data_IF_680280127596
#
_entry.id   IF_680280127596
#
_cell.length_a   1.000
_cell.length_b   1.000
_cell.length_c   1.000
_cell.angle_alpha   90.00
_cell.angle_beta   90.00
_cell.angle_gamma   90.00
#
_symmetry.space_group_name_H-M   'P 1'
#
loop_
_entity.id
_entity.type
_entity.pdbx_description
1 polymer ?
#
# COMPACT_ATOMS: atom_id res chain seq x y z
N UNK A 1 -50.08 14.02 1.64
CA UNK A 1 -48.69 13.45 0.82
C UNK A 1 -47.22 14.17 1.11
N UNK A 2 -46.92 13.16 1.49
CA UNK A 2 -45.41 13.10 1.96
C UNK A 2 -45.14 11.31 2.39
N UNK A 3 -44.64 10.51 1.41
CA UNK A 3 -43.62 9.56 1.94
C UNK A 3 -42.63 9.28 1.00
N UNK A 4 -41.51 10.19 1.06
CA UNK A 4 -39.99 9.94 0.40
C UNK A 4 -39.27 9.52 1.17
N UNK A 5 -39.45 7.78 1.48
CA UNK A 5 -38.86 7.13 1.43
C UNK A 5 -37.98 6.05 0.31
N UNK A 6 -37.11 6.77 0.37
CA UNK A 6 -36.23 5.32 -1.29
C UNK A 6 -36.19 4.71 -0.02
N UNK A 7 -35.50 3.31 -0.74
CA UNK A 7 -35.14 2.11 -0.16
C UNK A 7 -33.30 2.02 -0.17
N UNK A 8 -32.56 2.13 0.82
CA UNK A 8 -31.49 1.95 0.73
C UNK A 8 -31.22 0.61 0.16
N UNK A 9 -30.28 1.38 -0.72
CA UNK A 9 -29.82 0.10 -1.61
C UNK A 9 -28.66 -0.91 -0.73
N UNK A 10 -29.00 -2.09 -0.57
CA UNK A 10 -27.76 -2.72 0.04
C UNK A 10 -26.51 -2.74 -0.56
N UNK A 11 -25.76 -2.37 0.40
CA UNK A 11 -24.34 -2.68 -0.42
C UNK A 11 -24.15 -3.91 0.18
N UNK A 12 -24.35 -4.60 -0.90
CA UNK A 12 -23.72 -5.85 -1.00
C UNK A 12 -22.27 -5.74 -0.63
N UNK A 13 -22.20 -6.73 0.50
CA UNK A 13 -20.70 -6.69 0.93
C UNK A 13 -20.44 -8.55 -0.06
N UNK A 14 -19.66 -7.92 -1.07
CA UNK A 14 -19.53 -9.16 -1.90
C UNK A 14 -18.22 -10.52 -1.46
N UNK A 15 -18.15 -11.59 -0.81
CA UNK A 15 -17.55 -12.43 -0.35
C UNK A 15 -16.18 -12.00 -1.39
N UNK A 16 -15.12 -11.74 -0.94
CA UNK A 16 -13.95 -11.54 -1.17
C UNK A 16 -13.55 -12.94 -2.46
N UNK A 17 -13.72 -12.71 -3.74
CA UNK A 17 -12.82 -13.81 -4.37
C UNK A 17 -11.91 -14.58 -3.41
N UNK A 18 -11.97 -15.66 -3.16
CA UNK A 18 -11.18 -16.76 -2.49
C UNK A 18 -10.34 -16.73 -4.20
N UNK A 19 -9.04 -15.74 -4.29
CA UNK A 19 -8.39 -16.09 -5.34
C UNK A 19 -7.32 -17.07 -4.69
N UNK A 20 -7.11 -18.83 -5.30
CA UNK A 20 -5.93 -19.37 -5.55
C UNK A 20 -4.79 -18.29 -5.38
N UNK A 21 -4.05 -17.83 -4.19
CA UNK A 21 -2.37 -17.58 -4.63
C UNK A 21 -1.87 -18.69 -4.98
N UNK A 22 -1.42 -19.38 -5.76
CA UNK A 22 -0.31 -20.31 -6.35
C UNK A 22 0.38 -18.94 -6.79
N UNK A 23 1.11 -18.10 -5.56
CA UNK A 23 2.11 -17.01 -5.55
C UNK A 23 3.24 -17.57 -6.15
N UNK A 24 3.48 -17.60 -7.46
CA UNK A 24 4.86 -17.99 -8.41
C UNK A 24 5.39 -16.87 -7.78
N UNK A 25 6.54 -17.31 -6.96
CA UNK A 25 6.92 -16.82 -6.16
C UNK A 25 8.75 -16.12 -6.75
N UNK A 26 8.11 -15.20 -7.84
CA UNK A 26 9.79 -15.25 -8.74
C UNK A 26 9.24 -14.00 -10.04
N UNK A 27 8.51 -13.21 -9.28
CA UNK A 27 8.54 -11.58 -9.51
C UNK A 27 9.55 -11.13 -9.17
N UNK A 28 10.83 -10.55 -9.93
CA UNK A 28 11.88 -10.27 -9.60
C UNK A 28 11.30 -8.25 -8.96
N UNK A 29 11.08 -8.38 -7.93
CA UNK A 29 10.53 -6.95 -6.99
C UNK A 29 11.63 -6.18 -8.01
N UNK A 30 10.94 -5.15 -8.65
CA UNK A 30 10.76 -4.07 -9.14
C UNK A 30 11.03 -2.74 -8.24
N UNK A 31 12.68 -2.79 -7.70
CA UNK A 31 13.19 -1.33 -7.51
C UNK A 31 12.82 -0.22 -6.96
N UNK A 32 11.77 -0.17 -5.89
CA UNK A 32 11.58 0.64 -4.66
C UNK A 32 13.03 0.83 -4.00
N UNK A 33 13.53 1.79 -4.30
CA UNK A 33 14.89 1.67 -3.58
C UNK A 33 15.04 2.11 -1.77
N UNK A 34 15.52 1.18 -0.97
CA UNK A 34 15.29 1.54 -0.22
C UNK A 34 16.26 2.55 0.63
N UNK A 35 15.38 3.32 1.72
CA UNK A 35 16.18 4.96 1.89
C UNK A 35 17.03 4.48 2.99
N UNK A 36 18.32 4.91 2.31
CA UNK A 36 19.93 5.24 2.85
C UNK A 36 20.23 5.08 4.50
N UNK A 37 19.00 6.24 4.63
CA UNK A 37 18.93 6.94 6.08
C UNK A 37 18.52 5.92 7.03
N UNK A 38 17.81 4.63 6.76
CA UNK A 38 16.99 3.81 7.16
C UNK A 38 18.10 2.23 7.21
N UNK A 39 19.18 2.32 6.46
CA UNK A 39 19.68 1.13 6.52
C UNK A 39 20.61 0.81 7.81
N UNK A 40 20.93 1.60 8.67
CA UNK A 40 21.36 1.08 10.21
C UNK A 40 20.49 1.04 11.35
N UNK A 41 18.84 1.49 11.06
CA UNK A 41 17.95 0.77 12.14
C UNK A 41 17.84 -0.18 12.52
N UNK A 42 17.83 -1.38 11.83
CA UNK A 42 17.91 -3.10 11.96
C UNK A 42 18.34 -3.08 13.05
N UNK A 43 19.90 -2.83 13.06
CA UNK A 43 20.86 -3.09 13.93
C UNK A 43 21.42 -1.95 15.15
N UNK A 44 20.21 -0.53 14.92
CA UNK A 44 20.78 -0.26 16.44
C UNK A 44 19.86 -0.36 17.39
N UNK A 45 21.00 -0.70 18.65
CA UNK A 45 20.09 -0.96 19.82
C UNK A 45 19.01 -0.56 20.47
N UNK A 46 19.26 1.22 20.46
CA UNK A 46 18.25 2.44 20.35
C UNK A 46 17.71 3.28 19.30
N UNK A 47 17.28 2.72 18.22
CA UNK A 47 16.71 3.78 17.48
C UNK A 47 15.99 4.71 17.38
N UNK A 48 15.61 5.94 17.02
CA UNK A 48 14.73 6.55 17.23
C UNK A 48 13.25 6.26 16.79
N UNK A 49 11.95 6.21 17.11
CA UNK A 49 11.00 5.79 17.46
C UNK A 49 10.72 5.61 16.24
N UNK A 50 10.41 7.12 15.47
CA UNK A 50 10.01 7.69 14.02
C UNK A 50 10.96 6.68 12.88
N UNK A 51 12.40 6.78 12.77
CA UNK A 51 12.69 6.14 12.01
C UNK A 51 12.87 4.54 12.03
N UNK A 52 12.38 3.83 13.29
CA UNK A 52 11.83 2.57 13.84
C UNK A 52 10.66 2.37 12.91
N UNK A 53 9.67 3.03 13.17
CA UNK A 53 8.53 3.01 12.33
C UNK A 53 8.22 2.86 11.00
N UNK A 54 9.31 4.13 10.23
CA UNK A 54 9.24 4.53 8.94
C UNK A 54 10.19 2.87 8.27
N UNK A 55 10.94 2.60 8.89
CA UNK A 55 11.70 1.65 8.62
C UNK A 55 11.13 0.00 8.00
N UNK A 56 10.14 0.27 9.37
CA UNK A 56 8.75 -1.33 9.21
C UNK A 56 7.81 -1.08 8.13
N UNK A 57 7.80 0.25 7.62
CA UNK A 57 6.46 0.55 7.17
C UNK A 57 7.21 0.26 5.26
N UNK A 58 8.72 0.68 5.31
CA UNK A 58 9.69 0.73 4.12
C UNK A 58 9.95 -1.24 3.52
N UNK A 59 10.15 -2.26 5.00
CA UNK A 59 10.06 -3.23 4.81
C UNK A 59 8.95 -3.61 4.27
N UNK A 60 7.62 -3.53 5.03
CA UNK A 60 6.51 -4.13 4.72
C UNK A 60 6.04 -3.59 2.98
N UNK A 61 6.14 -2.85 2.33
CA UNK A 61 5.98 -2.10 0.66
C UNK A 61 6.58 -2.64 0.20
N UNK A 62 7.71 -3.15 0.21
CA UNK A 62 9.20 -3.91 -0.70
C UNK A 62 8.63 -5.10 -0.34
N UNK A 63 8.32 -6.10 0.43
CA UNK A 63 7.15 -7.14 0.63
C UNK A 63 6.11 -7.60 -0.15
N UNK A 64 5.44 -6.07 -0.25
CA UNK A 64 4.09 -6.63 -0.73
C UNK A 64 3.99 -5.62 -2.11
N UNK A 65 4.99 -4.98 -2.58
CA UNK A 65 4.87 -4.06 -3.98
C UNK A 65 4.38 -5.26 -5.23
N UNK A 66 4.92 -6.41 -5.31
CA UNK A 66 4.54 -7.46 -6.58
C UNK A 66 2.47 -7.32 -6.53
N UNK A 67 2.38 -7.71 -4.83
CA UNK A 67 0.46 -8.01 -5.03
C UNK A 67 0.20 -6.82 -5.54
N UNK A 68 0.70 -6.14 -4.78
CA UNK A 68 -0.08 -4.49 -4.70
C UNK A 68 -0.30 -3.67 -5.80
N UNK A 69 0.94 -4.15 -7.04
CA UNK A 69 1.26 -3.75 -8.84
C UNK A 69 0.16 -4.49 -9.18
N UNK A 70 -0.11 -6.12 -8.88
CA UNK A 70 -1.04 -6.91 -9.39
C UNK A 70 -2.44 -6.59 -8.99
N UNK A 71 -2.72 -5.63 -7.65
CA UNK A 71 -3.91 -5.61 -7.65
C UNK A 71 -4.41 -4.21 -8.31
N UNK A 72 -3.42 -3.17 -8.47
CA UNK A 72 -3.77 -2.04 -9.82
C UNK A 72 -4.18 -2.81 -11.24
N UNK A 73 -3.65 -3.78 -11.49
CA UNK A 73 -3.61 -4.56 -12.83
C UNK A 73 -5.80 -4.63 -13.11
N UNK A 74 -5.78 -5.41 -12.01
CA UNK A 74 -7.06 -5.73 -11.35
C UNK A 74 -8.18 -4.76 -11.64
N UNK A 75 -7.68 -3.54 -10.67
CA UNK A 75 -8.42 -2.30 -11.37
C UNK A 75 -8.25 -1.43 -12.45
N UNK A 76 -7.85 -2.17 -13.58
CA UNK A 76 -7.50 -1.50 -15.00
C UNK A 76 -7.04 -0.28 -15.12
N UNK A 77 -5.41 -0.12 -14.19
CA UNK A 77 -4.55 0.29 -14.38
C UNK A 77 -3.80 -0.56 -15.57
N UNK A 78 -3.28 0.40 -16.93
CA UNK A 78 -2.88 -0.67 -17.91
C UNK A 78 -1.63 -0.79 -17.89
N UNK A 79 -0.71 0.76 -17.93
CA UNK A 79 0.75 0.92 -17.72
C UNK A 79 1.53 0.28 -16.91
N UNK A 80 2.71 -0.22 -16.74
CA UNK A 80 3.60 0.15 -15.68
C UNK A 80 3.81 1.39 -15.08
N UNK A 81 4.14 2.51 -15.66
CA UNK A 81 4.00 3.62 -15.68
C UNK A 81 2.65 4.41 -14.58
N UNK A 82 1.74 4.60 -15.07
CA UNK A 82 0.18 4.48 -14.23
C UNK A 82 0.62 3.83 -13.23
N UNK A 83 0.68 2.51 -12.83
CA UNK A 83 0.61 1.61 -11.68
C UNK A 83 1.65 2.40 -10.62
N UNK A 84 3.03 2.49 -11.32
CA UNK A 84 3.94 3.15 -10.58
C UNK A 84 4.19 4.46 -9.93
N UNK A 85 3.19 5.32 -10.89
CA UNK A 85 2.91 6.88 -9.92
C UNK A 85 2.03 6.34 -8.93
N UNK A 86 0.67 5.86 -9.38
CA UNK A 86 -0.28 5.59 -8.53
C UNK A 86 0.02 4.91 -7.34
N UNK A 87 1.02 4.26 -7.05
CA UNK A 87 1.80 3.35 -6.07
C UNK A 87 2.29 4.40 -5.08
N UNK A 88 3.67 5.13 -5.75
CA UNK A 88 3.78 5.87 -5.29
C UNK A 88 3.32 7.49 -4.74
N UNK A 89 2.17 8.13 -5.32
CA UNK A 89 1.25 8.53 -4.75
C UNK A 89 0.70 8.05 -3.40
N UNK A 90 0.05 6.87 -3.72
CA UNK A 90 -0.60 6.52 -2.01
C UNK A 90 0.71 5.79 -1.25
N UNK A 91 1.74 5.43 -1.06
CA UNK A 91 2.86 5.54 -0.20
C UNK A 91 3.21 6.68 0.07
N UNK A 92 3.29 7.87 -0.48
CA UNK A 92 3.65 9.17 -0.08
C UNK A 92 2.69 9.74 0.78
N UNK A 93 1.24 9.80 0.42
CA UNK A 93 -0.37 9.76 1.23
C UNK A 93 0.18 9.28 2.39
N UNK A 94 0.42 8.18 2.62
CA UNK A 94 0.39 7.20 4.21
C UNK A 94 1.63 7.35 4.97
N UNK A 95 2.76 7.59 4.38
CA UNK A 95 3.86 7.93 4.76
C UNK A 95 4.08 8.91 5.90
N UNK A 96 3.84 10.03 4.88
CA UNK A 96 4.03 11.39 5.22
C UNK A 96 3.15 11.93 6.54
N UNK A 97 3.72 12.77 7.38
CA UNK A 97 2.89 13.62 8.27
C UNK A 97 2.29 15.12 7.59
N UNK A 98 1.00 14.72 7.29
CA UNK A 98 0.70 16.26 7.03
C UNK A 98 0.82 17.60 7.74
N UNK A 99 0.51 17.50 9.38
CA UNK A 99 0.43 18.49 10.24
C UNK A 99 0.74 17.66 11.51
N UNK A 100 1.21 18.45 11.94
CA UNK A 100 1.92 18.70 13.60
C UNK A 100 1.57 19.77 14.12
N UNK A 101 0.58 19.71 15.40
CA UNK A 101 0.46 20.60 16.29
C UNK A 101 1.17 20.77 17.53
N UNK A 102 2.15 21.40 17.66
CA UNK A 102 2.72 21.44 18.94
C UNK A 102 2.17 22.27 20.25
#
# INVERSE_FOLDING_TARGET
MLSLLRPLHSIGNKPARTINLKLQANAKYTTSDFPQHLKDIPEAENPQFTKMVEYNIHNAIRILDSRFLTSLVERGLKTEQEREHKKQGIIKLMTECNSVLE
#
